data_IF_751050104656
#
_entry.id   IF_751050104656
#
_cell.length_a   1.000
_cell.length_b   1.000
_cell.length_c   1.000
_cell.angle_alpha   90.00
_cell.angle_beta   90.00
_cell.angle_gamma   90.00
#
_symmetry.space_group_name_H-M   'P 1'
#
loop_
_entity.id
_entity.type
_entity.pdbx_description
1 polymer ?
#
# COMPACT_ATOMS: atom_id res chain seq x y z
N UNK A 1 3.89 -21.87 12.35
CA UNK A 1 2.98 -20.61 11.48
C UNK A 1 1.91 -20.12 12.08
N UNK A 2 1.99 -19.20 11.58
CA UNK A 2 1.15 -17.79 11.41
C UNK A 2 -0.54 -17.99 10.88
N UNK A 3 -1.31 -17.39 12.20
CA UNK A 3 -2.83 -17.85 11.63
C UNK A 3 -3.47 -16.49 11.69
N UNK A 4 -3.09 -15.12 12.06
CA UNK A 4 -3.07 -13.49 11.54
C UNK A 4 -2.02 -13.05 11.44
N UNK A 5 -2.21 -11.97 10.48
CA UNK A 5 -1.22 -10.60 10.38
C UNK A 5 -1.62 -9.70 10.21
N UNK A 6 -1.27 -8.74 11.18
CA UNK A 6 -1.97 -7.25 11.11
C UNK A 6 -0.71 -6.50 10.28
N UNK A 7 -1.23 -5.94 9.28
CA UNK A 7 -0.32 -5.15 8.58
C UNK A 7 -0.17 -3.92 8.79
N UNK A 8 1.14 -3.32 8.30
CA UNK A 8 1.56 -1.93 8.94
C UNK A 8 3.53 -1.73 9.39
N UNK A 9 3.57 -0.14 9.53
CA UNK A 9 5.13 -0.40 9.83
C UNK A 9 4.27 1.22 10.21
N UNK A 10 3.86 1.82 11.94
CA UNK A 10 3.28 0.80 12.46
C UNK A 10 2.02 0.03 12.13
N UNK A 11 1.31 -0.42 13.24
CA UNK A 11 -0.14 -0.59 12.87
C UNK A 11 -1.09 0.43 12.83
N UNK A 12 -2.18 0.28 12.40
CA UNK A 12 -2.77 1.62 13.30
C UNK A 12 -3.85 0.89 14.44
N UNK A 13 -3.86 1.66 15.04
CA UNK A 13 -4.52 1.33 16.35
C UNK A 13 -6.19 1.32 16.51
N UNK A 14 -6.70 1.72 15.69
CA UNK A 14 -8.15 1.67 15.64
C UNK A 14 -8.35 0.62 14.81
N UNK A 15 -7.46 0.15 13.86
CA UNK A 15 -7.72 -1.30 13.01
C UNK A 15 -7.46 -2.43 13.79
N UNK A 16 -6.88 -2.32 14.83
CA UNK A 16 -6.15 -3.25 15.81
C UNK A 16 -7.13 -3.32 16.55
N UNK A 17 -7.36 -2.75 17.19
CA UNK A 17 -9.02 -2.34 18.24
C UNK A 17 -10.17 -3.27 18.20
N UNK A 18 -10.17 -3.32 16.44
CA UNK A 18 -11.65 -3.86 15.94
C UNK A 18 -11.17 -4.64 15.53
N UNK A 19 -10.08 -5.25 15.82
CA UNK A 19 -9.32 -7.19 14.90
C UNK A 19 -9.40 -8.13 16.21
N UNK A 20 -8.93 -6.99 17.26
CA UNK A 20 -8.88 -7.79 18.88
C UNK A 20 -10.45 -7.74 19.45
N UNK A 21 -11.07 -7.22 19.22
CA UNK A 21 -12.46 -7.24 19.36
C UNK A 21 -13.24 -8.17 19.00
N UNK A 22 -13.42 -8.47 17.76
CA UNK A 22 -13.67 -9.33 16.47
C UNK A 22 -12.64 -10.83 17.26
N UNK A 23 -11.84 -11.10 17.39
CA UNK A 23 -11.07 -12.23 17.88
C UNK A 23 -11.99 -12.93 19.42
N UNK A 24 -11.56 -11.86 20.40
CA UNK A 24 -12.53 -12.16 21.85
C UNK A 24 -13.98 -12.66 21.63
N UNK A 25 -14.69 -12.01 20.59
CA UNK A 25 -16.20 -12.61 20.09
C UNK A 25 -15.70 -13.79 19.51
N UNK A 26 -14.48 -14.56 19.01
CA UNK A 26 -14.47 -15.81 18.72
C UNK A 26 -14.29 -16.22 17.00
N UNK A 27 -14.70 -14.46 16.62
CA UNK A 27 -14.38 -14.67 15.15
C UNK A 27 -12.98 -14.26 14.88
N UNK A 28 -12.73 -14.96 13.31
CA UNK A 28 -11.31 -14.67 12.69
C UNK A 28 -11.13 -13.63 11.93
N UNK A 29 -10.89 -12.51 12.10
CA UNK A 29 -11.31 -11.02 11.54
C UNK A 29 -10.73 -11.10 10.47
N UNK A 30 -11.42 -9.69 9.13
CA UNK A 30 -10.78 -10.37 7.70
C UNK A 30 -10.01 -9.00 7.42
N UNK A 31 -9.13 -8.70 6.85
CA UNK A 31 -8.29 -7.59 6.20
C UNK A 31 -9.01 -7.53 4.87
N UNK A 32 -9.64 -6.25 4.41
CA UNK A 32 -10.33 -5.91 3.11
C UNK A 32 -8.75 -5.60 1.57
N UNK A 33 -8.99 -6.94 0.92
CA UNK A 33 -8.15 -6.62 -0.43
C UNK A 33 -8.21 -5.56 -0.79
N UNK A 34 -8.18 -3.72 -0.36
CA UNK A 34 -8.15 -2.91 -1.16
C UNK A 34 -7.25 -2.12 -1.10
N UNK A 35 -6.90 -1.48 -2.12
CA UNK A 35 -5.87 -0.49 -2.73
C UNK A 35 -5.88 0.95 -1.67
N UNK A 36 -4.81 1.38 -1.04
CA UNK A 36 -4.76 2.47 -0.28
C UNK A 36 -5.44 3.83 -1.11
N UNK A 37 -5.32 3.52 -2.81
CA UNK A 37 -6.40 4.71 -3.46
C UNK A 37 -7.89 4.78 -2.81
N UNK A 38 -8.15 3.52 -2.48
CA UNK A 38 -9.86 4.13 -1.91
C UNK A 38 -10.48 4.74 -0.94
N UNK A 39 -8.69 4.85 0.04
CA UNK A 39 -9.34 5.96 0.99
C UNK A 39 -8.28 7.18 0.91
N UNK A 40 -7.79 7.55 -0.41
CA UNK A 40 -6.56 8.69 -1.04
C UNK A 40 -7.39 9.61 -0.60
N UNK A 41 -7.30 11.08 -0.28
CA UNK A 41 -7.89 12.28 -1.04
C UNK A 41 -7.81 12.84 -2.12
N UNK A 42 -6.19 12.39 -2.70
CA UNK A 42 -6.00 12.64 -4.14
C UNK A 42 -6.53 11.52 -5.49
N UNK A 43 -7.72 10.40 -5.19
CA UNK A 43 -7.57 9.80 -6.15
C UNK A 43 -8.48 10.01 -7.08
N UNK A 44 -8.04 10.51 -8.36
CA UNK A 44 -8.93 10.65 -9.86
C UNK A 44 -8.37 12.36 -9.33
N UNK A 45 -7.83 13.07 -8.96
CA UNK A 45 -7.86 14.40 -8.76
C UNK A 45 -6.68 14.86 -9.51
N UNK A 46 -5.91 16.28 -10.33
CA UNK A 46 -5.11 16.81 -10.65
C UNK A 46 -4.09 16.59 -9.37
N UNK A 47 -4.34 16.49 -8.54
CA UNK A 47 -2.95 16.52 -7.07
C UNK A 47 -2.81 15.34 -7.07
N UNK A 48 -2.78 14.21 -7.82
CA UNK A 48 -2.63 12.67 -7.36
C UNK A 48 -1.05 12.65 -7.86
N UNK A 49 -0.22 12.04 -6.83
CA UNK A 49 1.21 11.67 -7.52
C UNK A 49 1.52 11.24 -8.68
N UNK A 50 0.40 10.21 -9.13
CA UNK A 50 0.73 9.54 -10.66
C UNK A 50 0.57 10.43 -11.36
N UNK A 51 -0.69 11.37 -11.35
CA UNK A 51 -0.49 12.75 -11.86
C UNK A 51 0.25 13.38 -12.46
N UNK A 52 1.15 13.82 -11.36
CA UNK A 52 1.94 14.52 -10.99
C UNK A 52 3.45 14.04 -11.79
N UNK A 53 3.35 12.67 -12.33
CA UNK A 53 4.16 11.49 -12.57
C UNK A 53 5.47 11.26 -11.36
N UNK A 54 5.39 11.02 -10.24
CA UNK A 54 5.66 11.47 -8.80
C UNK A 54 5.19 9.73 -8.67
N UNK A 55 6.64 9.11 -8.18
CA UNK A 55 5.95 7.49 -8.23
C UNK A 55 5.23 7.37 -6.49
N UNK A 56 4.50 6.37 -6.93
CA UNK A 56 2.95 6.77 -5.98
C UNK A 56 2.81 4.90 -6.03
N UNK A 57 2.82 3.63 -4.93
CA UNK A 57 2.44 2.91 -4.41
C UNK A 57 1.12 2.25 -3.96
N UNK A 58 0.21 3.61 -3.76
CA UNK A 58 -0.91 3.29 -3.19
C UNK A 58 -1.91 2.23 -4.09
N UNK A 59 -1.19 2.43 -5.06
CA UNK A 59 -2.39 1.26 -6.23
C UNK A 59 -2.62 0.42 -5.73
N UNK A 60 -1.51 -0.40 -5.24
CA UNK A 60 -0.75 -1.77 -5.43
C UNK A 60 -0.78 -2.28 -3.55
N UNK A 61 -0.56 -1.45 -2.68
CA UNK A 61 0.05 -1.11 -1.49
C UNK A 61 -2.08 -1.64 -0.71
N UNK A 62 -2.05 -2.47 0.47
CA UNK A 62 -3.31 -2.83 0.84
C UNK A 62 -3.22 -1.36 1.82
N UNK A 63 -4.68 -1.42 1.58
CA UNK A 63 -5.79 0.05 2.67
C UNK A 63 -5.64 -0.50 4.03
N UNK A 64 -6.33 0.71 4.54
CA UNK A 64 -6.27 1.09 6.48
C UNK A 64 -5.45 1.58 7.03
N UNK A 65 -4.94 2.28 6.68
CA UNK A 65 -4.36 3.22 7.16
C UNK A 65 -4.88 4.62 6.58
N UNK A 66 -5.63 4.91 6.29
CA UNK A 66 -6.61 6.07 6.38
C UNK A 66 -5.68 7.13 5.57
N UNK A 67 -5.21 6.24 4.27
CA UNK A 67 -3.76 7.06 3.14
C UNK A 67 -3.22 8.15 3.73
N UNK A 68 -2.83 8.57 5.10
CA UNK A 68 -2.22 9.21 5.94
C UNK A 68 -1.20 9.69 5.06
N UNK A 69 -0.13 9.25 4.73
CA UNK A 69 0.66 9.76 3.94
C UNK A 69 0.32 10.90 2.54
N UNK A 70 -0.55 10.26 1.73
CA UNK A 70 -1.13 11.38 0.70
C UNK A 70 -1.73 12.28 1.40
N UNK A 71 -2.75 12.40 2.80
CA UNK A 71 -3.26 13.21 3.02
C UNK A 71 -2.30 14.68 3.88
N UNK A 72 -1.15 14.21 4.03
CA UNK A 72 -0.02 15.03 4.51
C UNK A 72 1.26 15.31 2.98
N UNK A 73 0.39 15.15 1.78
CA UNK A 73 0.82 15.60 0.79
C UNK A 73 2.28 14.86 0.50
N UNK A 74 2.78 13.73 1.05
CA UNK A 74 3.61 12.51 1.13
C UNK A 74 2.81 11.26 -0.59
N UNK A 75 4.04 10.67 -1.22
CA UNK A 75 3.40 9.42 -1.67
C UNK A 75 3.16 8.27 -1.00
N UNK A 76 2.31 7.13 -1.19
CA UNK A 76 2.54 6.16 -0.24
C UNK A 76 3.38 4.79 -0.65
N UNK A 77 4.43 5.26 0.30
CA UNK A 77 5.57 3.99 -0.14
C UNK A 77 5.53 2.36 0.19
N UNK A 78 4.05 1.96 0.47
CA UNK A 78 3.66 0.75 0.74
C UNK A 78 4.24 -0.36 1.99
N UNK A 79 4.12 0.75 2.82
CA UNK A 79 4.49 0.18 4.47
C UNK A 79 3.37 -0.94 4.83
N UNK A 80 2.50 -1.07 3.92
CA UNK A 80 0.93 -2.37 4.38
C UNK A 80 1.56 -3.20 3.45
N UNK A 81 2.68 -3.62 2.52
CA UNK A 81 2.56 -4.43 1.98
C UNK A 81 1.99 -4.53 0.61
N UNK A 82 2.15 -5.60 0.02
CA UNK A 82 1.48 -5.20 -1.58
C UNK A 82 -0.09 -6.39 -0.97
N UNK A 83 -1.53 -5.68 -2.21
CA UNK A 83 -2.15 -6.79 -2.44
C UNK A 83 -2.05 -8.50 -2.98
N UNK A 84 -2.94 -9.08 -2.60
CA UNK A 84 -2.46 -10.46 -2.99
C UNK A 84 -2.41 -10.52 -4.41
N UNK A 85 -3.70 -9.90 -5.32
CA UNK A 85 -4.08 -9.79 -6.51
C UNK A 85 -3.23 -8.55 -7.41
N UNK A 86 -1.99 -8.51 -7.70
CA UNK A 86 -1.64 -7.28 -8.48
C UNK A 86 -0.95 -7.35 -9.68
N UNK A 87 -0.58 -6.55 -10.76
CA UNK A 87 0.23 -7.16 -11.59
C UNK A 87 1.41 -5.59 -11.75
N UNK A 88 2.24 -6.31 -10.86
CA UNK A 88 3.52 -5.76 -11.18
C UNK A 88 4.09 -5.25 -12.10
N UNK A 89 4.41 -5.97 -13.45
CA UNK A 89 5.03 -5.64 -14.47
C UNK A 89 3.82 -4.15 -14.80
N UNK A 90 2.97 -4.33 -15.23
CA UNK A 90 2.30 -3.42 -15.29
C UNK A 90 2.23 -2.10 -15.15
N UNK A 91 2.23 -2.32 -13.79
CA UNK A 91 2.25 -1.04 -13.03
C UNK A 91 4.20 -0.54 -13.15
N UNK A 92 4.80 -1.12 -13.06
CA UNK A 92 6.43 -1.16 -12.85
C UNK A 92 6.68 -0.33 -14.15
N UNK A 93 5.55 -1.12 -15.09
CA UNK A 93 6.06 -1.01 -16.50
C UNK A 93 5.54 0.98 -16.75
N UNK A 94 4.35 0.98 -16.05
CA UNK A 94 3.92 2.57 -16.16
C UNK A 94 4.36 3.80 -15.48
N UNK A 95 5.67 3.12 -13.96
CA UNK A 95 6.12 3.70 -13.27
C UNK A 95 7.71 4.62 -14.04
N UNK A 96 8.20 3.56 -14.83
CA UNK A 96 9.48 3.64 -15.79
C UNK A 96 9.31 4.44 -16.62
N UNK A 97 7.93 4.74 -17.14
CA UNK A 97 7.34 6.11 -18.00
C UNK A 97 7.86 7.35 -17.81
N UNK A 98 7.21 7.47 -16.26
CA UNK A 98 7.44 8.83 -15.70
C UNK A 98 8.92 9.26 -14.72
N UNK A 99 9.18 8.34 -14.97
CA UNK A 99 10.37 8.66 -13.66
C UNK A 99 11.64 7.75 -13.66
N UNK A 100 13.12 8.05 -13.43
CA UNK A 100 13.91 7.34 -13.69
C UNK A 100 14.07 6.19 -12.58
N UNK A 101 14.64 4.82 -13.54
CA UNK A 101 14.88 3.39 -12.88
C UNK A 101 15.06 3.66 -11.15
N UNK A 102 16.51 4.34 -11.02
CA UNK A 102 17.08 4.53 -9.93
C UNK A 102 16.14 5.07 -8.31
N UNK A 103 15.12 6.51 -9.28
CA UNK A 103 13.89 6.78 -8.47
C UNK A 103 13.18 6.07 -8.03
N UNK A 104 13.02 5.14 -8.73
CA UNK A 104 11.77 4.58 -8.75
C UNK A 104 12.34 2.95 -7.22
N UNK A 105 13.39 2.39 -7.67
CA UNK A 105 14.23 1.60 -6.64
C UNK A 105 14.25 2.38 -5.58
N UNK A 106 14.97 3.48 -5.18
CA UNK A 106 15.06 4.09 -4.01
C UNK A 106 13.79 4.07 -3.21
N UNK A 107 12.65 4.18 -3.77
CA UNK A 107 11.28 4.31 -3.56
C UNK A 107 10.80 3.47 -3.02
N UNK A 108 10.79 2.02 -3.82
CA UNK A 108 10.36 0.21 -3.14
C UNK A 108 11.25 -0.08 -2.36
N UNK A 109 12.59 0.30 -2.14
CA UNK A 109 13.29 -0.12 -0.90
C UNK A 109 12.96 0.79 0.14
N UNK A 110 12.29 1.55 0.31
CA UNK A 110 11.94 2.06 1.78
C UNK A 110 11.35 1.50 3.05
N UNK A 111 10.67 0.39 2.19
CA UNK A 111 9.62 -0.66 3.21
C UNK A 111 9.95 -2.28 2.76
N UNK A 112 11.27 -2.25 1.84
CA UNK A 112 11.15 -3.73 1.14
C UNK A 112 9.91 -4.13 0.07
N UNK A 113 9.50 -3.39 -0.14
CA UNK A 113 8.41 -3.76 -1.30
C UNK A 113 8.62 -4.31 -2.70
N UNK A 114 9.82 -3.91 -2.80
CA UNK A 114 10.55 -4.26 -3.99
C UNK A 114 10.75 -6.18 -3.93
N UNK A 115 11.14 -6.51 -2.67
CA UNK A 115 10.64 -7.85 -2.65
C UNK A 115 9.59 -9.04 -2.75
N UNK A 116 8.44 -8.32 -2.90
CA UNK A 116 7.17 -8.99 -2.66
C UNK A 116 6.76 -8.53 -4.20
N UNK A 117 7.17 -7.28 -4.88
CA UNK A 117 7.11 -7.28 -6.60
C UNK A 117 7.35 -8.74 -7.16
N UNK A 118 8.97 -8.99 -7.12
CA UNK A 118 9.97 -9.74 -7.44
C UNK A 118 8.99 -11.15 -6.99
N UNK A 119 8.23 -11.50 -6.14
CA UNK A 119 7.37 -12.94 -6.43
C UNK A 119 6.23 -12.79 -7.20
N UNK A 120 6.26 -11.88 -7.64
CA UNK A 120 4.49 -11.99 -8.72
C UNK A 120 5.45 -11.98 -10.32
N UNK A 121 6.75 -11.66 -10.59
CA UNK A 121 7.47 -11.76 -11.66
C UNK A 121 8.28 -13.27 -11.95
#
# INVERSE_FOLDING_TARGET
>A
KVDLTIPGCPINGEEFLRLAEELLKGKIPQIPEKPVCTECPHQGKETCFLRKKQPCFGTITLAGCGAVCPAAEFPCYGCRGTLKNINPAGFLGILKKMRSAEEINANLEIFGIKDELEKFL
#
